data_IF_347876160224
#
_entry.id   IF_347876160224
#
_cell.length_a   1.000
_cell.length_b   1.000
_cell.length_c   1.000
_cell.angle_alpha   90.00
_cell.angle_beta   90.00
_cell.angle_gamma   90.00
#
_symmetry.space_group_name_H-M   'P 1'
#
loop_
_entity.id
_entity.type
_entity.pdbx_description
1 polymer ?
#
# COMPACT_ATOMS: atom_id res chain seq x y z
N UNK A 1 20.83 5.57 18.74
CA UNK A 1 21.21 6.75 17.33
C UNK A 1 19.90 6.54 17.01
N UNK A 2 19.35 8.01 17.23
CA UNK A 2 18.31 9.03 16.98
C UNK A 2 17.95 9.43 15.49
N UNK A 3 17.45 8.14 14.25
CA UNK A 3 17.26 8.74 13.04
C UNK A 3 16.56 10.14 12.58
N UNK A 4 17.64 11.05 12.05
CA UNK A 4 16.37 12.41 11.88
C UNK A 4 15.78 12.17 10.29
N UNK A 5 14.70 12.73 10.49
CA UNK A 5 13.87 12.65 9.96
C UNK A 5 12.93 14.03 9.58
N UNK A 6 13.35 14.34 7.93
CA UNK A 6 12.56 15.24 7.37
C UNK A 6 11.30 14.87 6.76
N UNK A 7 10.60 16.30 7.30
CA UNK A 7 9.02 15.91 6.05
C UNK A 7 9.67 16.43 4.88
N UNK A 8 8.55 15.80 3.57
CA UNK A 8 8.41 15.85 2.54
C UNK A 8 7.10 15.98 2.20
N UNK A 9 6.20 17.57 1.76
CA UNK A 9 5.37 17.78 1.82
C UNK A 9 4.99 17.23 0.30
N UNK A 10 3.64 16.79 0.61
CA UNK A 10 2.67 16.46 -0.65
C UNK A 10 2.29 17.48 -1.42
N UNK A 11 1.07 17.02 -2.37
CA UNK A 11 0.11 18.15 -2.80
C UNK A 11 -1.18 17.61 -1.85
N UNK A 12 -1.11 16.93 -1.10
CA UNK A 12 -2.15 16.51 -0.19
C UNK A 12 -2.20 17.39 1.23
N UNK A 13 -2.20 18.29 1.71
CA UNK A 13 -2.14 18.96 3.29
C UNK A 13 -2.00 17.93 4.12
N UNK A 14 -3.02 16.18 4.30
CA UNK A 14 -3.34 14.89 5.34
C UNK A 14 -2.02 14.16 4.74
N UNK A 15 -1.41 14.33 3.94
CA UNK A 15 -0.43 13.36 3.24
C UNK A 15 1.40 13.85 3.54
N UNK A 16 1.72 13.33 4.20
CA UNK A 16 3.52 13.55 3.93
C UNK A 16 4.31 12.52 4.39
N UNK A 17 5.14 12.40 3.58
CA UNK A 17 6.37 11.79 3.56
C UNK A 17 7.64 12.09 4.60
N UNK A 18 7.71 11.08 5.27
CA UNK A 18 9.47 11.61 6.35
C UNK A 18 10.18 10.50 5.57
N UNK A 19 11.10 11.07 5.91
CA UNK A 19 12.84 10.31 4.65
C UNK A 19 13.67 11.58 5.19
N UNK A 20 14.82 10.08 5.96
CA UNK A 20 16.14 10.23 6.73
C UNK A 20 17.09 9.96 5.24
N UNK A 21 18.09 10.58 5.39
CA UNK A 21 19.20 10.83 4.54
C UNK A 21 20.58 10.30 5.68
N UNK A 22 21.04 8.70 5.50
CA UNK A 22 22.00 7.80 6.36
C UNK A 22 22.82 6.90 5.20
N UNK A 23 23.11 6.06 5.76
CA UNK A 23 23.68 4.59 5.17
C UNK A 23 22.70 3.84 5.37
N UNK A 24 21.77 3.20 4.93
CA UNK A 24 20.98 2.22 5.02
C UNK A 24 21.56 0.95 4.25
N UNK A 25 21.14 -0.58 4.51
CA UNK A 25 21.23 -1.58 3.56
C UNK A 25 20.39 -2.44 3.43
N UNK A 26 20.07 -2.89 2.33
CA UNK A 26 19.56 -3.92 2.25
C UNK A 26 20.26 -5.12 1.55
N UNK A 27 19.87 -6.29 1.49
CA UNK A 27 20.82 -7.54 1.14
C UNK A 27 21.29 -7.40 -0.01
N UNK A 28 20.98 -6.43 -0.87
CA UNK A 28 21.50 -6.58 -2.06
C UNK A 28 22.01 -4.77 -2.68
N UNK A 29 22.05 -4.13 -1.79
CA UNK A 29 22.07 -2.31 -1.69
C UNK A 29 22.38 -1.90 -0.74
N UNK A 30 23.27 -0.84 -1.24
CA UNK A 30 23.57 0.43 -0.37
C UNK A 30 22.57 1.98 -0.43
N UNK A 31 21.86 1.74 0.24
CA UNK A 31 21.02 3.22 -0.34
C UNK A 31 21.36 4.82 0.76
N UNK A 32 21.31 6.08 0.66
CA UNK A 32 21.51 6.95 1.20
C UNK A 32 20.56 8.09 1.52
N UNK A 33 19.21 7.42 1.48
CA UNK A 33 17.96 7.61 2.02
C UNK A 33 16.73 6.74 2.11
N UNK A 34 16.36 7.20 2.93
CA UNK A 34 15.07 6.02 3.89
C UNK A 34 14.06 6.86 3.59
N UNK A 35 12.78 6.29 3.07
CA UNK A 35 11.46 6.88 3.28
C UNK A 35 10.97 6.04 4.27
N UNK A 36 10.25 6.65 5.09
CA UNK A 36 9.38 6.21 6.44
C UNK A 36 7.72 6.25 5.92
N UNK A 37 7.48 4.86 5.79
CA UNK A 37 5.74 4.56 5.22
C UNK A 37 5.26 4.12 6.45
N UNK A 38 5.85 3.90 7.58
CA UNK A 38 5.14 3.36 9.30
C UNK A 38 3.47 3.69 9.35
N UNK A 39 3.70 5.13 9.28
CA UNK A 39 2.29 5.87 9.67
C UNK A 39 1.74 5.56 8.48
N UNK A 40 1.89 5.47 7.11
CA UNK A 40 0.49 5.33 5.95
C UNK A 40 0.45 3.93 6.44
N UNK A 41 1.27 2.84 6.05
CA UNK A 41 0.99 1.22 6.60
C UNK A 41 0.15 1.14 7.41
N UNK A 42 0.13 1.82 8.98
CA UNK A 42 -0.58 1.59 10.34
C UNK A 42 -1.48 2.43 10.62
N UNK A 43 -1.76 3.86 10.03
CA UNK A 43 -2.51 4.64 10.53
C UNK A 43 -3.64 4.83 9.63
N UNK A 44 -4.57 4.63 10.46
CA UNK A 44 -6.58 4.37 9.31
C UNK A 44 -6.55 5.77 8.58
N UNK A 45 -5.96 6.97 8.96
CA UNK A 45 -6.27 8.31 8.41
C UNK A 45 -5.20 7.99 7.20
N UNK A 46 -3.90 8.15 7.75
CA UNK A 46 -2.79 8.30 6.60
C UNK A 46 -3.04 6.75 5.34
N UNK A 47 -3.50 6.29 5.64
CA UNK A 47 -3.87 4.85 4.97
C UNK A 47 -5.11 5.35 3.94
N UNK A 48 -5.90 5.73 4.43
CA UNK A 48 -6.79 5.99 3.77
C UNK A 48 -6.55 7.71 2.09
N UNK A 49 -5.92 8.82 3.07
CA UNK A 49 -5.34 9.70 1.95
C UNK A 49 -3.93 8.92 0.79
N UNK A 50 -3.97 7.58 1.12
CA UNK A 50 -3.07 6.94 0.30
C UNK A 50 -3.67 6.58 -0.58
N UNK A 51 -4.83 5.89 -0.15
CA UNK A 51 -5.82 5.01 -0.83
C UNK A 51 -6.56 5.49 -1.97
N UNK A 52 -6.78 6.89 -1.73
CA UNK A 52 -7.65 8.20 -2.48
C UNK A 52 -6.70 8.40 -3.57
N UNK A 53 -5.24 8.50 -3.35
CA UNK A 53 -4.83 9.03 -4.12
C UNK A 53 -4.45 7.55 -5.20
N UNK A 54 -3.96 6.57 -4.95
CA UNK A 54 -3.79 5.29 -5.53
C UNK A 54 -5.30 4.83 -5.81
N UNK A 55 -6.07 5.27 -5.74
CA UNK A 55 -7.50 4.79 -6.37
C UNK A 55 -7.79 5.52 -7.72
N UNK A 56 -7.29 7.40 -7.83
CA UNK A 56 -7.73 7.57 -8.55
C UNK A 56 -6.54 7.37 -10.07
N UNK A 57 -5.84 6.78 -10.23
CA UNK A 57 -4.86 6.33 -10.95
C UNK A 57 -6.19 4.77 -11.59
N UNK A 58 -7.12 4.24 -11.10
CA UNK A 58 -7.45 3.04 -11.41
C UNK A 58 -8.67 3.26 -11.93
N UNK A 59 -9.42 4.33 -11.41
CA UNK A 59 -11.01 4.64 -11.53
C UNK A 59 -11.85 4.34 -12.89
N UNK A 60 -10.69 4.40 -14.00
CA UNK A 60 -11.55 4.51 -15.08
C UNK A 60 -11.04 4.19 -16.21
N UNK A 61 -9.70 3.24 -16.19
CA UNK A 61 -8.99 2.00 -16.74
C UNK A 61 -8.99 1.03 -16.49
N UNK A 62 -9.36 0.16 -15.27
CA UNK A 62 -9.09 -0.83 -15.02
C UNK A 62 -10.27 -1.75 -14.24
N UNK A 63 -10.75 -2.88 -14.44
CA UNK A 63 -11.04 -3.25 -13.66
C UNK A 63 -10.21 -3.89 -12.55
N UNK A 64 -11.05 -4.12 -11.26
CA UNK A 64 -9.68 -4.45 -9.93
C UNK A 64 -10.74 -5.22 -8.98
N UNK A 65 -10.57 -7.05 -9.28
CA UNK A 65 -11.24 -7.97 -8.73
C UNK A 65 -10.31 -8.15 -7.17
N UNK A 66 -8.72 -8.16 -7.25
CA UNK A 66 -7.97 -8.62 -6.03
C UNK A 66 -7.30 -7.37 -5.82
N UNK A 67 -6.84 -7.02 -4.94
CA UNK A 67 -5.62 -6.32 -4.08
C UNK A 67 -4.46 -6.75 -3.73
N UNK A 68 -3.64 -7.14 -4.53
CA UNK A 68 -1.97 -8.09 -3.55
C UNK A 68 -1.60 -6.84 -2.51
N UNK A 69 -1.73 -6.57 -1.06
CA UNK A 69 -0.91 -6.26 -0.03
C UNK A 69 0.36 -6.94 -0.40
N UNK A 70 1.32 -6.33 -0.23
CA UNK A 70 3.04 -6.74 0.38
C UNK A 70 3.68 -5.61 1.75
N UNK A 71 4.11 -6.23 2.11
CA UNK A 71 4.50 -5.70 3.06
C UNK A 71 4.51 -4.86 4.48
N UNK A 72 2.89 -5.43 4.38
CA UNK A 72 2.00 -4.67 5.26
C UNK A 72 1.09 -3.62 5.54
N UNK A 73 1.09 -3.62 4.19
CA UNK A 73 0.46 -2.45 3.24
C UNK A 73 -1.31 -3.07 3.32
N UNK A 74 -1.81 -3.72 3.82
CA UNK A 74 -3.41 -4.69 4.38
C UNK A 74 -3.73 -3.42 4.62
N UNK A 75 -3.83 -2.24 5.51
CA UNK A 75 -4.80 -1.35 5.84
C UNK A 75 -4.75 -0.23 4.69
N UNK A 76 -3.92 0.05 4.17
CA UNK A 76 -3.91 0.68 2.34
C UNK A 76 -4.60 -0.33 1.58
N UNK A 77 -4.59 -1.27 1.25
CA UNK A 77 -5.31 -2.17 0.17
C UNK A 77 -6.89 -2.44 0.85
N UNK A 78 -6.95 -2.56 1.98
CA UNK A 78 -8.57 -2.63 2.48
C UNK A 78 -9.31 -1.12 2.31
N UNK A 79 -8.79 -0.13 2.44
CA UNK A 79 -9.14 1.39 2.51
C UNK A 79 -9.23 1.74 0.98
N UNK A 80 -8.83 1.27 0.05
CA UNK A 80 -8.66 1.01 -1.91
C UNK A 80 -9.55 0.29 -2.23
N UNK A 81 -9.38 -0.75 -1.45
CA UNK A 81 -10.95 -1.81 -2.20
C UNK A 81 -12.38 -1.26 -1.45
N UNK A 82 -12.32 -0.70 -0.56
CA UNK A 82 -13.67 0.44 0.03
C UNK A 82 -14.08 1.48 -1.06
N UNK A 83 -12.78 1.77 -1.03
CA UNK A 83 -13.11 3.10 -2.29
C UNK A 83 -13.61 3.07 -3.89
N UNK A 84 -13.39 1.92 -4.20
CA UNK A 84 -13.07 1.31 -5.37
C UNK A 84 -14.53 0.74 -5.50
N UNK A 85 -15.44 0.25 -4.22
CA UNK A 85 -16.47 -0.14 -4.04
C UNK A 85 -17.42 0.79 -4.05
N UNK A 86 -17.33 1.87 -3.97
CA UNK A 86 -18.41 2.84 -3.48
C UNK A 86 -19.44 3.33 -4.94
N UNK A 87 -20.07 4.06 -4.65
CA UNK A 87 -21.23 3.86 -5.68
C UNK A 87 -20.39 5.05 -6.82
N UNK A 88 -20.49 4.50 -8.18
CA UNK A 88 -20.11 5.07 -9.75
C UNK A 88 -18.96 4.71 -9.75
N UNK A 89 -17.99 3.22 -9.12
CA UNK A 89 -17.34 2.54 -9.60
C UNK A 89 -17.88 1.52 -10.47
N UNK A 90 -17.09 1.14 -11.77
CA UNK A 90 -17.81 -0.31 -12.10
C UNK A 90 -16.94 -1.49 -11.82
N UNK A 91 -17.62 -1.97 -11.33
CA UNK A 91 -16.88 -3.66 -11.07
C UNK A 91 -18.06 -4.39 -11.73
N UNK A 92 -16.70 -5.56 -12.69
CA UNK A 92 -17.45 -6.59 -13.03
C UNK A 92 -17.01 -7.55 -12.41
N UNK A 93 -16.49 -7.86 -11.45
CA UNK A 93 -16.55 -8.72 -10.66
C UNK A 93 -17.82 -9.35 -9.84
N UNK A 94 -17.94 -10.70 -10.24
CA UNK A 94 -20.03 -11.70 -9.69
C UNK A 94 -19.94 -10.99 -8.40
N UNK A 95 -19.77 -10.98 -7.67
CA UNK A 95 -19.55 -10.41 -6.26
C UNK A 95 -19.71 -9.39 -5.90
N UNK A 96 -19.61 -8.39 -6.64
CA UNK A 96 -19.55 -6.91 -6.24
C UNK A 96 -18.70 -6.22 -4.81
N UNK A 97 -17.24 -7.31 -5.27
CA UNK A 97 -16.41 -6.74 -4.10
C UNK A 97 -14.91 -7.47 -4.23
N UNK A 98 -13.97 -6.55 -4.11
CA UNK A 98 -12.96 -6.65 -4.00
C UNK A 98 -11.98 -7.80 -3.10
N UNK A 99 -11.00 -8.62 -3.25
CA UNK A 99 -11.06 -9.18 -2.75
C UNK A 99 -9.23 -8.59 -2.14
N UNK A 100 -8.17 -8.44 -0.94
CA UNK A 100 -7.18 -8.22 -0.13
C UNK A 100 -6.61 -9.29 0.27
N UNK A 101 -5.72 -9.53 -0.24
CA UNK A 101 -4.76 -10.96 -0.13
C UNK A 101 -3.39 -10.41 0.15
N UNK A 102 -2.75 -10.88 1.06
CA UNK A 102 -1.48 -10.58 1.38
C UNK A 102 -0.33 -12.40 1.23
N UNK A 103 0.83 -12.17 0.36
CA UNK A 103 1.34 -13.27 0.01
C UNK A 103 2.07 -13.93 1.47
N UNK A 104 2.31 -15.11 1.68
CA UNK A 104 3.48 -15.60 2.83
C UNK A 104 5.13 -15.19 1.38
N UNK A 105 5.86 -14.81 2.72
CA UNK A 105 7.48 -14.75 1.90
C UNK A 105 8.53 -15.84 2.13
N UNK A 106 8.90 -17.03 1.03
CA UNK A 106 9.94 -17.73 1.79
C UNK A 106 10.90 -16.83 1.70
N UNK A 107 12.13 -17.44 1.93
CA UNK A 107 13.53 -17.28 2.39
C UNK A 107 14.11 -17.08 1.60
N UNK A 108 13.71 -17.18 -0.39
CA UNK A 108 14.08 -16.80 -1.44
C UNK A 108 13.34 -15.94 -2.01
N UNK A 109 12.67 -14.73 -1.13
CA UNK A 109 11.85 -13.68 -1.67
C UNK A 109 11.02 -14.12 -2.66
N UNK A 110 10.85 -15.20 -2.65
CA UNK A 110 9.24 -15.90 -3.73
C UNK A 110 8.20 -15.58 -2.92
N UNK A 111 6.87 -15.51 -3.65
CA UNK A 111 5.60 -14.96 -3.05
C UNK A 111 4.93 -16.21 -2.89
N UNK A 112 4.27 -16.95 -1.68
CA UNK A 112 3.41 -18.56 -1.60
C UNK A 112 2.25 -17.71 -1.26
N UNK A 113 0.64 -18.25 -1.95
CA UNK A 113 -0.20 -17.81 -1.91
C UNK A 113 -1.01 -19.55 -1.38
N UNK A 114 -0.98 -19.77 0.07
CA UNK A 114 -2.01 -20.72 0.24
C UNK A 114 -3.44 -21.11 0.19
N UNK A 115 -3.93 -22.16 0.07
CA UNK A 115 -5.12 -22.38 -0.56
C UNK A 115 -6.06 -21.94 0.08
N UNK A 116 -6.02 -21.52 1.60
CA UNK A 116 -6.62 -21.03 2.74
C UNK A 116 -6.86 -19.73 2.71
N UNK A 117 -5.85 -19.22 1.65
CA UNK A 117 -6.19 -17.96 1.06
C UNK A 117 -6.47 -17.28 0.10
N UNK A 118 -6.62 -18.42 -0.85
CA UNK A 118 -7.21 -18.04 -2.38
C UNK A 118 -8.81 -17.90 -2.04
N UNK A 119 -9.55 -16.76 -2.09
CA UNK A 119 -10.96 -16.91 -2.27
C UNK A 119 -11.91 -17.57 -2.78
#
# INVERSE_FOLDING_TARGET
MAINMVKLPTQKQDLVLRVAKGHFATSHSHINYYIDVTMQKTRLSEARAVALELVSSYTHTTIVDTILCLDGTEVIGACMASELTRDGYVNMNAHQTIYVVTPEHTTGSQLLFRENTSP
#
